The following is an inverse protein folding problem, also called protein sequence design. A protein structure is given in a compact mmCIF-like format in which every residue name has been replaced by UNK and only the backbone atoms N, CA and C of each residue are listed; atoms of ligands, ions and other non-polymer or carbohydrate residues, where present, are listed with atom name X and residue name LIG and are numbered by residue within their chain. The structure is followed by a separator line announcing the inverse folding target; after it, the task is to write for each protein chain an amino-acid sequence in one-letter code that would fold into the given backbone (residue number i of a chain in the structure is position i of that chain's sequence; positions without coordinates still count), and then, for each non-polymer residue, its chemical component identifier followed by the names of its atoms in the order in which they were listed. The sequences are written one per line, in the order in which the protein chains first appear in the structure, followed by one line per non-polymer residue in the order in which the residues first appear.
data_IF_163797630861
#
_entry.id   IF_163797630861
#
_cell.length_a   1.000
_cell.length_b   1.000
_cell.length_c   1.000
_cell.angle_alpha   90.00
_cell.angle_beta   90.00
_cell.angle_gamma   90.00
#
_symmetry.space_group_name_H-M   'P 1'
#
loop_
_entity.id
_entity.type
_entity.pdbx_description
1 polymer ?
#
# COMPACT_ATOMS: atom_id res chain seq x y z
N UNK A 1 -8.11 20.66 -10.55
CA UNK A 1 -8.18 19.34 -9.56
C UNK A 1 -7.23 18.84 -9.12
N UNK A 2 -7.11 18.75 -7.78
CA UNK A 2 -6.42 17.87 -6.77
C UNK A 2 -6.34 17.08 -7.62
N UNK A 3 -5.04 16.14 -7.29
CA UNK A 3 -4.62 14.84 -8.09
C UNK A 3 -5.00 13.94 -6.16
N UNK A 4 -4.71 13.01 -6.01
CA UNK A 4 -4.23 12.10 -4.55
C UNK A 4 -3.45 10.80 -5.35
N UNK A 5 -2.04 11.04 -4.86
CA UNK A 5 -1.28 9.85 -5.09
C UNK A 5 -0.80 9.36 -3.65
N UNK A 6 -1.39 8.00 -3.81
CA UNK A 6 -1.47 7.20 -2.81
C UNK A 6 0.07 7.02 -3.18
N UNK A 7 0.67 6.84 -2.05
CA UNK A 7 2.34 6.05 -2.10
C UNK A 7 2.57 4.97 -1.55
N UNK A 8 2.88 3.76 -1.59
CA UNK A 8 3.25 2.75 -0.87
C UNK A 8 4.89 2.27 -0.99
N UNK A 9 5.45 1.47 0.13
CA UNK A 9 6.90 1.45 -0.10
C UNK A 9 6.47 0.10 -1.09
N UNK A 10 7.51 0.31 -2.00
CA UNK A 10 7.47 -0.57 -3.61
C UNK A 10 8.34 -2.75 -2.96
N UNK A 11 8.12 -2.97 -3.50
CA UNK A 11 8.28 -4.40 -3.56
C UNK A 11 9.58 -4.94 -4.64
N UNK A 12 10.81 -5.45 -4.75
CA UNK A 12 11.41 -6.19 -5.75
C UNK A 12 10.36 -6.96 -6.88
N UNK A 13 10.64 -7.45 -8.03
CA UNK A 13 9.15 -7.75 -8.89
C UNK A 13 9.63 -9.21 -8.62
N UNK A 14 10.68 -9.96 -7.63
CA UNK A 14 11.34 -11.07 -7.51
C UNK A 14 10.17 -11.67 -6.48
N UNK A 15 10.01 -10.97 -5.85
CA UNK A 15 8.56 -11.08 -4.64
C UNK A 15 7.27 -11.08 -5.49
N UNK A 16 7.13 -10.06 -6.17
CA UNK A 16 5.72 -9.62 -6.46
C UNK A 16 5.22 -10.97 -7.19
N UNK A 17 6.18 -11.36 -8.63
CA UNK A 17 6.44 -12.33 -8.72
C UNK A 17 6.22 -14.03 -8.59
N UNK A 18 6.82 -14.14 -7.12
CA UNK A 18 6.54 -15.28 -6.63
C UNK A 18 4.63 -15.21 -5.75
N UNK A 19 3.54 -14.38 -6.27
CA UNK A 19 2.37 -14.06 -6.36
C UNK A 19 2.63 -13.25 -4.49
N UNK A 20 2.65 -12.54 -4.18
CA UNK A 20 2.70 -11.53 -3.11
C UNK A 20 1.93 -11.17 -2.89
N UNK A 21 0.60 -11.12 -2.14
CA UNK A 21 -0.78 -10.47 -2.12
C UNK A 21 -0.55 -8.48 -1.66
N UNK A 22 0.59 -8.55 -0.90
CA UNK A 22 0.49 -7.52 -0.92
C UNK A 22 0.37 -6.08 -1.76
N UNK A 23 1.04 -5.96 -3.37
CA UNK A 23 0.26 -5.13 -3.84
C UNK A 23 -1.28 -5.06 -3.84
N UNK A 24 -2.06 -6.28 -4.25
CA UNK A 24 -3.68 -6.41 -4.15
C UNK A 24 -4.22 -5.96 -2.63
N UNK A 25 -3.37 -6.22 -1.57
CA UNK A 25 -4.34 -5.75 -0.17
C UNK A 25 -3.90 -4.09 -0.14
N UNK A 26 -2.68 -3.56 -1.10
CA UNK A 26 -2.50 -1.91 -0.66
C UNK A 26 -3.89 -1.18 -1.74
N UNK A 27 -3.95 -1.64 -2.53
CA UNK A 27 -5.04 -1.55 -3.98
C UNK A 27 -6.21 -1.66 -3.38
N UNK A 28 -6.55 -2.86 -2.40
CA UNK A 28 -8.33 -3.03 -1.57
C UNK A 28 -8.13 -1.70 -0.68
N UNK A 29 -7.29 -1.40 -0.04
CA UNK A 29 -6.80 -0.31 1.05
C UNK A 29 -7.18 1.16 0.30
N UNK A 30 -6.55 1.50 -0.75
CA UNK A 30 -6.86 1.93 -1.38
C UNK A 30 -8.38 2.68 -2.17
N UNK A 31 -8.76 1.75 -2.34
CA UNK A 31 -10.28 1.54 -2.94
C UNK A 31 -10.96 1.52 -1.67
N UNK A 32 -11.07 0.93 -0.59
CA UNK A 32 -11.52 1.87 0.57
C UNK A 32 -11.87 3.30 1.09
N UNK A 33 -10.66 3.61 0.80
CA UNK A 33 -10.44 5.25 1.14
C UNK A 33 -10.99 5.95 0.34
N UNK A 34 -11.14 5.52 -1.49
CA UNK A 34 -11.54 6.32 -2.08
C UNK A 34 -13.35 6.17 -1.96
N UNK A 35 -13.50 4.76 -1.46
CA UNK A 35 -15.35 4.50 -1.44
C UNK A 35 -15.76 5.88 -0.28
N UNK A 36 -14.72 6.03 0.80
CA UNK A 36 -14.95 7.22 1.78
C UNK A 36 -14.64 8.14 1.39
N UNK A 37 -13.63 8.67 0.59
CA UNK A 37 -14.28 10.01 -0.10
C UNK A 37 -15.04 10.10 -1.27
N UNK A 38 -16.16 9.43 -1.19
CA UNK A 38 -16.92 9.26 -2.76
C UNK A 38 -15.92 9.85 -4.06
N UNK A 39 -15.05 8.72 -4.23
CA UNK A 39 -14.39 9.42 -5.51
C UNK A 39 -14.41 10.82 -6.09
N UNK A 40 -14.33 11.72 -5.76
CA UNK A 40 -14.56 13.04 -6.10
C UNK A 40 -13.21 13.67 -6.78
N UNK A 41 -12.22 13.26 -6.12
CA UNK A 41 -10.96 13.17 -6.76
C UNK A 41 -10.24 11.99 -7.58
N UNK A 42 -9.65 12.60 -8.96
CA UNK A 42 -8.63 11.84 -9.84
C UNK A 42 -7.16 10.90 -8.55
N UNK A 43 -6.81 10.01 -8.81
CA UNK A 43 -6.02 9.64 -7.94
C UNK A 43 -5.11 8.34 -8.77
N UNK A 44 -3.61 8.13 -8.32
CA UNK A 44 -3.43 7.28 -8.87
C UNK A 44 -2.19 6.27 -7.35
N UNK A 45 -2.09 4.79 -7.22
CA UNK A 45 -1.08 4.30 -6.77
C UNK A 45 -0.14 3.85 -7.63
N UNK A 46 1.20 4.40 -6.36
CA UNK A 46 2.20 4.66 -6.80
C UNK A 46 3.63 4.20 -5.72
N UNK A 47 4.73 3.90 -6.05
CA UNK A 47 6.05 3.06 -4.90
C UNK A 47 7.03 3.66 -4.64
N UNK A 48 6.98 3.97 -3.71
CA UNK A 48 8.37 4.50 -3.04
C UNK A 48 9.42 3.87 -2.54
N UNK A 49 10.51 4.19 -1.85
CA UNK A 49 11.82 3.50 -1.14
C UNK A 49 12.44 2.25 -2.37
N UNK A 50 12.30 2.46 -3.51
CA UNK A 50 13.27 1.62 -4.12
C UNK A 50 14.79 1.65 -4.07
N UNK A 51 15.64 0.69 -3.63
CA UNK A 51 16.96 0.46 -3.28
C UNK A 51 17.90 -0.64 -3.90
N UNK A 52 18.88 -0.28 -4.95
CA UNK A 52 19.75 -1.24 -5.73
C UNK A 52 19.56 -1.15 -7.28
N UNK A 53 19.89 -2.26 -8.02
CA UNK A 53 19.95 -2.35 -9.35
C UNK A 53 18.58 -3.05 -9.84
N UNK A 54 18.55 -3.95 -9.00
CA UNK A 54 17.11 -4.57 -9.34
C UNK A 54 15.47 -4.02 -9.73
N UNK A 55 15.15 -5.03 -10.36
CA UNK A 55 13.46 -4.25 -11.15
C UNK A 55 12.81 -4.32 -9.20
N UNK A 56 11.96 -3.05 -9.42
CA UNK A 56 11.20 -2.84 -8.40
C UNK A 56 9.77 -2.68 -9.00
N UNK A 57 8.52 -3.00 -7.97
CA UNK A 57 7.26 -2.68 -8.84
C UNK A 57 7.18 -1.11 -8.66
N UNK A 58 6.57 -0.79 -10.05
CA UNK A 58 6.43 0.43 -10.47
C UNK A 58 5.17 1.02 -10.24
N UNK A 59 4.75 2.28 -10.80
CA UNK A 59 5.13 3.30 -11.23
C UNK A 59 6.57 3.94 -9.94
N UNK A 60 7.27 4.55 -10.11
CA UNK A 60 7.49 4.94 -8.85
C UNK A 60 7.07 6.56 -8.18
N UNK A 61 6.96 6.80 -6.90
CA UNK A 61 6.65 7.76 -6.63
C UNK A 61 6.64 9.24 -7.26
N UNK A 62 8.24 9.41 -6.83
CA UNK A 62 9.13 10.51 -7.70
C UNK A 62 8.62 10.82 -9.11
N UNK A 63 8.84 9.64 -9.68
CA UNK A 63 8.77 10.02 -10.98
C UNK A 63 7.44 10.42 -11.68
N UNK A 64 6.42 9.36 -10.96
CA UNK A 64 5.20 10.32 -10.90
C UNK A 64 4.86 11.77 -10.74
N UNK A 65 5.58 12.20 -9.91
CA UNK A 65 5.25 13.91 -9.39
C UNK A 65 5.69 14.44 -10.03
N UNK A 66 6.87 14.35 -10.56
CA UNK A 66 7.75 14.80 -11.63
C UNK A 66 7.11 14.81 -12.97
N UNK A 67 6.66 13.70 -13.36
CA UNK A 67 5.77 13.78 -14.83
C UNK A 67 4.41 14.69 -14.73
N UNK A 68 3.96 14.61 -13.48
CA UNK A 68 2.44 15.08 -13.45
C UNK A 68 2.70 16.55 -13.58
N UNK A 69 3.71 16.98 -12.44
CA UNK A 69 3.94 18.74 -12.69
C UNK A 69 4.34 18.99 -14.09
N UNK A 70 5.45 18.58 -14.27
CA UNK A 70 5.65 18.85 -15.77
C UNK A 70 4.85 19.28 -16.95
N UNK A 71 3.58 18.37 -16.80
CA UNK A 71 2.20 17.78 -17.62
C UNK A 71 2.02 19.23 -17.33
N UNK A 72 1.76 20.45 -16.30
CA UNK A 72 1.28 21.11 -15.76
C UNK A 72 0.14 20.87 -14.33
N UNK A 73 -0.23 19.53 -14.17
CA UNK A 73 -0.85 19.07 -12.42
C UNK A 73 0.03 19.47 -11.75
N UNK A 74 -0.18 20.70 -10.72
CA UNK A 74 0.50 21.33 -9.75
C UNK A 74 -0.35 20.96 -8.36
N UNK A 75 -1.44 20.60 -8.33
CA UNK A 75 -1.99 20.30 -7.29
C UNK A 75 -2.06 18.77 -6.77
N UNK A 76 -1.03 18.44 -6.00
CA UNK A 76 -1.13 16.98 -6.00
C UNK A 76 -1.29 17.00 -4.52
N UNK A 77 -1.65 15.52 -3.60
CA UNK A 77 -1.90 15.73 -2.33
C UNK A 77 -1.48 14.07 -2.32
N UNK A 78 0.11 13.69 -1.91
CA UNK A 78 0.75 12.38 -1.80
C UNK A 78 0.10 11.91 -0.34
N UNK A 79 -0.22 10.77 -0.48
CA UNK A 79 -1.11 9.85 0.79
C UNK A 79 0.25 8.40 1.02
N UNK A 80 0.60 8.97 2.05
CA UNK A 80 1.71 7.28 2.38
C UNK A 80 0.69 6.07 3.01
N UNK A 81 0.25 5.64 1.58
CA UNK A 81 -0.86 4.17 2.31
C UNK A 81 0.40 3.05 2.86
N UNK A 82 -0.41 2.10 3.59
CA UNK A 82 0.29 1.37 4.22
C UNK A 82 1.22 2.04 5.04
N UNK A 83 1.55 2.88 5.55
CA UNK A 83 2.35 3.63 6.68
C UNK A 83 1.52 3.85 8.07
N UNK A 84 2.33 3.54 8.64
CA UNK A 84 0.64 3.38 10.06
C UNK A 84 1.33 4.94 11.14
N UNK A 85 2.49 5.46 10.79
CA UNK A 85 3.29 6.59 11.50
C UNK A 85 4.44 6.75 10.95
N UNK A 86 4.58 8.78 10.99
CA UNK A 86 5.98 9.19 10.76
C UNK A 86 7.31 8.31 10.96
N UNK A 87 8.19 8.49 9.59
CA UNK A 87 9.73 7.74 9.87
C UNK A 87 9.93 8.28 8.31
N UNK A 88 11.56 7.81 8.25
CA UNK A 88 12.48 8.26 7.37
C UNK A 88 11.48 8.24 5.88
N UNK A 89 11.30 7.19 5.43
CA UNK A 89 10.56 6.67 4.23
C UNK A 89 9.04 7.52 4.57
N UNK A 90 8.57 8.49 5.07
CA UNK A 90 7.39 9.63 4.99
C UNK A 90 7.88 10.50 5.17
N UNK A 91 8.68 11.40 6.50
CA UNK A 91 9.48 12.45 6.92
C UNK A 91 10.40 13.19 5.79
N UNK A 92 11.07 12.08 5.33
CA UNK A 92 12.47 12.65 4.45
C UNK A 92 12.53 12.20 3.13
N UNK A 93 12.10 10.83 2.76
CA UNK A 93 11.77 10.61 1.18
C UNK A 93 10.01 11.55 0.72
N UNK A 94 9.36 11.86 1.39
CA UNK A 94 7.97 12.38 0.64
C UNK A 94 8.34 13.92 0.70
N UNK A 95 8.83 14.14 2.34
CA UNK A 95 8.47 15.61 2.41
C UNK A 95 9.85 16.41 2.14
N UNK A 96 10.81 16.11 2.19
CA UNK A 96 12.27 16.36 1.69
C UNK A 96 13.00 16.37 0.48
N UNK A 97 12.84 15.32 0.07
CA UNK A 97 12.96 14.94 -1.30
C UNK A 97 11.71 14.71 -2.62
N UNK A 98 11.31 14.49 -2.54
CA UNK A 98 9.86 14.09 -3.65
C UNK A 98 9.41 15.60 -3.63
N UNK A 99 8.50 16.18 -2.44
CA UNK A 99 8.16 17.83 -2.45
C UNK A 99 9.24 18.80 -2.60
N UNK A 100 10.58 18.96 -2.20
CA UNK A 100 11.52 19.49 -2.65
C UNK A 100 12.13 19.66 -4.41
N UNK A 101 12.16 18.19 -4.94
CA UNK A 101 12.15 18.31 -6.45
C UNK A 101 10.83 18.45 -7.19
N UNK A 102 9.67 18.44 -7.00
CA UNK A 102 8.37 19.23 -7.18
C UNK A 102 8.48 20.99 -7.03
N UNK A 103 8.80 21.13 -6.21
CA UNK A 103 8.79 22.60 -5.44
C UNK A 103 9.98 23.30 -6.80
N UNK A 104 11.10 22.58 -6.91
CA UNK A 104 12.33 23.14 -8.09
C UNK A 104 11.34 23.04 -9.42
N UNK A 105 10.82 22.39 -9.57
CA UNK A 105 9.87 21.89 -10.93
C UNK A 105 8.62 23.13 -11.42
N UNK A 106 8.13 24.30 -10.07
CA UNK A 106 7.78 25.54 -10.04
C UNK A 106 6.50 24.41 -9.57
N UNK A 107 6.08 23.71 -8.68
CA UNK A 107 4.61 23.17 -8.21
C UNK A 107 4.17 24.33 -6.68
N UNK A 108 5.69 25.06 -5.80
CA UNK A 108 5.46 26.27 -5.07
C UNK A 108 4.45 25.68 -3.95
N UNK A 109 4.89 24.97 -3.26
CA UNK A 109 4.27 24.67 -2.40
C UNK A 109 2.68 23.77 -2.44
N UNK A 110 2.35 23.63 -3.67
CA UNK A 110 1.11 23.25 -4.09
C UNK A 110 1.17 21.10 -4.05
N UNK A 111 2.36 20.53 -3.63
CA UNK A 111 2.48 19.39 -3.26
C UNK A 111 2.54 19.34 -2.28
N UNK A 112 1.35 18.72 -1.04
CA UNK A 112 1.22 18.51 -0.14
C UNK A 112 1.76 16.80 0.35
N UNK A 113 1.90 16.64 1.62
CA UNK A 113 1.76 15.23 2.17
C UNK A 113 0.39 15.25 2.88
N UNK A 114 -0.13 14.27 3.04
CA UNK A 114 -1.32 14.25 4.25
C UNK A 114 -0.95 13.31 5.19
N UNK A 115 -1.00 14.11 6.14
CA UNK A 115 -0.69 13.50 8.06
C UNK A 115 -0.85 11.76 7.95
N UNK A 116 0.43 10.98 8.55
CA UNK A 116 -0.02 10.20 8.75
C UNK A 116 -0.50 9.48 10.15
N UNK A 117 -0.74 8.44 10.03
CA UNK A 117 -2.07 8.15 10.91
C UNK A 117 -1.83 8.33 12.14
N UNK A 118 -0.18 7.90 12.88
CA UNK A 118 0.61 8.04 14.27
C UNK A 118 -0.37 7.83 15.44
N UNK A 119 -0.77 8.84 16.21
CA UNK A 119 -1.25 8.56 17.66
C UNK A 119 -3.08 8.89 17.27
N UNK A 120 -3.78 9.11 16.16
CA UNK A 120 -4.81 9.25 15.79
C UNK A 120 -6.09 8.62 16.20
N UNK A 121 -6.71 8.93 17.23
CA UNK A 121 -7.84 8.24 17.92
C UNK A 121 -8.32 7.11 17.28
N UNK A 122 -9.23 7.75 15.87
CA UNK A 122 -10.03 6.99 14.97
C UNK A 122 -9.42 5.38 14.59
N UNK A 123 -7.73 5.64 14.54
CA UNK A 123 -7.10 4.78 13.90
C UNK A 123 -6.61 3.71 14.96
N UNK A 124 -6.36 4.28 16.31
CA UNK A 124 -5.91 3.34 17.37
C UNK A 124 -7.26 2.74 17.73
N UNK A 125 -8.86 2.82 17.82
CA UNK A 125 -10.18 2.37 18.31
C UNK A 125 -10.08 0.93 17.30
N UNK A 126 -9.74 1.62 15.77
CA UNK A 126 -9.80 0.46 14.74
C UNK A 126 -8.99 -0.84 14.50
N UNK A 127 -8.41 -0.56 15.48
CA UNK A 127 -6.99 -1.24 15.94
C UNK A 127 -7.06 -2.29 17.29
N UNK A 128 -8.05 -1.36 17.85
CA UNK A 128 -8.68 -1.95 19.41
C UNK A 128 -9.99 -3.14 18.71
N UNK A 129 -10.34 -2.57 18.06
CA UNK A 129 -11.56 -3.07 17.64
C UNK A 129 -11.08 -4.59 17.03
N UNK A 130 -10.46 -4.65 15.78
CA UNK A 130 -9.77 -5.77 15.23
C UNK A 130 -9.03 -6.54 15.90
N UNK A 131 -8.36 -6.49 16.97
CA UNK A 131 -7.83 -7.09 18.07
C UNK A 131 -8.87 -7.78 18.67
N UNK A 132 -10.44 -6.90 19.35
CA UNK A 132 -11.07 -7.24 20.29
C UNK A 132 -11.91 -8.67 19.27
N UNK A 133 -12.10 -8.31 18.01
CA UNK A 133 -13.11 -9.02 16.62
C UNK A 133 -11.66 -10.36 16.89
N UNK A 134 -10.52 -10.26 16.76
CA UNK A 134 -9.91 -11.43 16.58
C UNK A 134 -10.21 -12.35 17.78
N UNK A 135 -9.99 -11.65 19.07
CA UNK A 135 -9.70 -12.69 20.58
C UNK A 135 -11.28 -13.63 20.74
N UNK A 136 -12.20 -12.48 20.15
CA UNK A 136 -13.92 -12.93 20.14
C UNK A 136 -13.77 -14.40 18.98
N UNK A 137 -13.35 -14.26 17.94
CA UNK A 137 -13.49 -15.21 16.79
C UNK A 137 -12.72 -16.34 17.12
N UNK A 138 -11.94 -17.24 18.57
CA UNK A 138 -11.30 -17.93 18.24
C UNK A 138 -10.35 -18.45 17.15
N UNK A 139 -10.32 -17.43 16.32
CA UNK A 139 -9.34 -18.43 14.72
C UNK A 139 -8.03 -17.83 15.36
N UNK A 140 -6.99 -19.00 14.76
CA UNK A 140 -5.54 -18.38 15.30
C UNK A 140 -5.48 -17.68 13.84
N UNK A 141 -6.01 -16.48 13.15
CA UNK A 141 -5.69 -15.73 12.52
C UNK A 141 -6.50 -15.12 11.50
N UNK A 142 -6.59 -13.92 10.92
CA UNK A 142 -7.17 -13.36 10.17
C UNK A 142 -7.23 -14.20 8.84
N UNK A 143 -8.19 -13.35 7.79
CA UNK A 143 -8.52 -14.35 7.18
C UNK A 143 -7.18 -13.38 5.71
N UNK A 144 -6.45 -13.87 4.92
CA UNK A 144 -5.96 -13.63 3.78
C UNK A 144 -5.79 -14.20 3.21
N UNK A 145 -5.43 -13.20 2.24
CA UNK A 145 -4.82 -13.33 0.24
C UNK A 145 -3.87 -14.57 0.44
N UNK A 146 -3.82 -15.36 -0.09
CA UNK A 146 -2.96 -16.73 -0.14
C UNK A 146 -1.61 -16.58 -1.14
N UNK A 147 -0.53 -16.55 -1.03
CA UNK A 147 0.26 -16.45 -1.68
C UNK A 147 0.35 -17.27 -2.84
N UNK A 148 0.29 -16.78 -3.95
CA UNK A 148 0.44 -17.50 -5.00
C UNK A 148 1.49 -17.38 -5.68
N UNK A 149 2.26 -18.94 -5.18
CA UNK A 149 3.74 -19.15 -6.14
C UNK A 149 3.76 -20.26 -6.90
N UNK A 150 3.64 -19.68 -8.38
CA UNK A 150 3.34 -20.38 -9.50
C UNK A 150 5.25 -21.55 -9.38
N UNK A 151 4.18 -22.76 -9.61
CA UNK A 151 5.02 -23.79 -9.57
C UNK A 151 5.83 -24.13 -7.96
N UNK A 152 5.30 -23.22 -6.96
CA UNK A 152 5.98 -24.27 -5.61
C UNK A 152 5.53 -25.30 -5.21
N UNK A 153 6.51 -25.99 -5.29
CA UNK A 153 6.38 -27.83 -4.66
C UNK A 153 6.77 -27.97 -3.69
N UNK A 154 7.47 -26.82 -2.53
CA UNK A 154 7.76 -27.18 -1.22
C UNK A 154 6.67 -27.06 -0.31
N UNK A 155 6.68 -28.57 0.19
CA UNK A 155 5.84 -28.73 1.81
C UNK A 155 6.08 -28.04 2.43
N UNK A 156 7.20 -27.75 2.95
CA UNK A 156 7.39 -26.99 3.90
C UNK A 156 6.84 -25.02 3.84
N UNK A 157 7.12 -24.77 2.73
CA UNK A 157 6.13 -23.53 2.29
C UNK A 157 4.61 -23.63 2.55
N UNK A 158 3.73 -24.93 2.01
CA UNK A 158 2.70 -25.35 2.20
C UNK A 158 2.13 -25.33 3.50
N UNK A 159 3.07 -25.78 4.44
CA UNK A 159 2.62 -26.15 5.80
C UNK A 159 2.41 -24.84 6.50
N UNK A 160 3.72 -24.05 6.17
CA UNK A 160 3.21 -22.45 7.01
C UNK A 160 1.52 -21.57 6.43
N UNK A 161 1.73 -21.60 4.81
CA UNK A 161 0.43 -21.27 4.00
C UNK A 161 -0.87 -21.82 5.12
N UNK A 162 -0.70 -23.37 5.19
CA UNK A 162 -1.70 -23.69 5.82
C UNK A 162 -2.16 -23.59 7.28
N UNK A 163 -1.21 -22.82 8.08
CA UNK A 163 -0.95 -22.14 8.99
C UNK A 163 -1.66 -20.78 9.21
N UNK A 164 -1.12 -20.11 9.07
CA UNK A 164 -1.37 -18.58 8.49
C UNK A 164 -2.90 -18.37 7.49
N UNK A 165 -3.06 -19.26 6.71
CA UNK A 165 -4.36 -18.95 6.53
C UNK A 165 -5.64 -19.46 7.47
N UNK A 166 -5.20 -20.23 7.95
CA UNK A 166 -6.72 -20.82 8.86
C UNK A 166 -6.96 -21.61 8.69
N UNK A 167 -6.25 -22.60 8.26
CA UNK A 167 -7.37 -23.38 7.00
C UNK A 167 -7.67 -25.10 7.79
N UNK A 168 -9.17 -24.80 8.37
CA UNK A 168 -9.54 -26.10 8.04
C UNK A 168 -9.91 -25.99 7.01
N UNK A 169 -9.56 -27.69 6.61
CA UNK A 169 -9.79 -28.03 5.13
C UNK A 169 -10.78 -26.98 4.02
N UNK A 170 -10.32 -26.12 3.43
CA UNK A 170 -11.08 -25.95 2.65
C UNK A 170 -11.53 -27.59 1.24
N UNK A 171 -12.51 -27.80 1.72
CA UNK A 171 -13.16 -28.87 0.90
C UNK A 171 -12.98 -27.76 -1.08
N UNK A 172 -12.71 -28.31 -1.75
CA UNK A 172 -13.01 -27.71 -3.28
C UNK A 172 -13.78 -27.23 -3.92
N UNK A 173 -14.15 -26.21 -2.99
CA UNK A 173 -15.47 -25.79 -3.72
C UNK A 173 -15.05 -24.62 -4.28
N UNK A 174 -14.95 -24.67 -5.54
CA UNK A 174 -14.26 -23.66 -6.99
C UNK A 174 -14.71 -22.72 -6.41
N UNK A 175 -13.56 -21.68 -6.41
CA UNK A 175 -13.73 -20.14 -6.97
C UNK A 175 -14.05 -20.41 -8.44
N UNK A 176 -15.10 -20.62 -8.72
CA UNK A 176 -16.20 -19.82 -9.55
C UNK A 176 -15.60 -18.39 -10.23
N UNK A 177 -14.99 -17.77 -10.72
CA UNK A 177 -14.66 -16.40 -10.81
C UNK A 177 -16.05 -16.34 -11.92
#
# INVERSE_FOLDING_TARGET
SVVLLYSAHSLPMSVVNRGDPYPAEVAATVWAVQQRLGHKNPYRLCWQSQVGPSAWLGAQTSDTVKNLVKKGQKDLVLIPISFTSDHIETLFEIDQEVIHEANELGADGRVKRAESLNGSTVFIQGLADIAKAHLDSGEPCSRQMGLRCPGCTSERCLESKKFFLGQKERTNDAVTL
#
